data_IF_541386053575
#
_entry.id   IF_541386053575
#
_cell.length_a   1.000
_cell.length_b   1.000
_cell.length_c   1.000
_cell.angle_alpha   90.00
_cell.angle_beta   90.00
_cell.angle_gamma   90.00
#
_symmetry.space_group_name_H-M   'P 1'
#
loop_
_entity.id
_entity.type
_entity.pdbx_description
1 polymer ?
#
# COMPACT_ATOMS: atom_id res chain seq x y z
N UNK A 1 0.03 0.97 60.77
CA UNK A 1 -0.14 -0.33 60.18
C UNK A 1 -0.05 -0.29 58.58
N UNK A 2 0.32 -0.84 57.64
CA UNK A 2 0.71 -1.36 56.28
C UNK A 2 -1.12 -1.41 55.86
N UNK A 3 -2.04 -2.22 56.73
CA UNK A 3 -3.52 -1.98 56.50
C UNK A 3 -4.38 -0.59 56.52
N UNK A 4 -3.69 -0.25 56.69
CA UNK A 4 -4.54 1.72 56.94
C UNK A 4 -3.71 2.45 55.72
N UNK A 5 -2.47 2.33 55.01
CA UNK A 5 -1.80 2.59 53.76
C UNK A 5 -2.44 1.93 53.09
N UNK A 6 -2.59 0.77 52.31
CA UNK A 6 -2.73 -0.26 51.64
C UNK A 6 -4.29 -0.85 51.29
N UNK A 7 -4.86 -0.88 52.64
CA UNK A 7 -6.04 -1.63 52.79
C UNK A 7 -5.73 -3.10 52.95
N UNK A 8 -4.76 -3.82 53.00
CA UNK A 8 -4.00 -4.79 52.81
C UNK A 8 -2.98 -5.44 53.70
N UNK A 9 -2.37 -6.53 54.39
CA UNK A 9 -1.45 -7.12 54.80
C UNK A 9 -0.36 -7.33 54.47
N UNK A 10 0.55 -6.98 54.98
CA UNK A 10 2.11 -7.61 54.30
C UNK A 10 1.83 -9.05 54.36
N UNK A 11 1.19 -9.81 55.17
CA UNK A 11 0.93 -11.19 55.26
C UNK A 11 0.39 -11.53 53.68
N UNK A 12 -0.73 -11.39 53.53
CA UNK A 12 -1.72 -11.13 52.06
C UNK A 12 -0.75 -10.50 51.35
N UNK A 13 0.36 -10.04 50.89
CA UNK A 13 1.15 -9.44 50.39
C UNK A 13 2.32 -10.53 50.03
N UNK A 14 2.48 -11.50 50.68
CA UNK A 14 3.81 -12.26 51.01
C UNK A 14 2.61 -13.30 49.88
N UNK A 15 1.73 -13.54 50.04
CA UNK A 15 0.77 -14.95 49.60
C UNK A 15 0.96 -14.38 47.98
N UNK A 16 0.64 -13.06 47.78
CA UNK A 16 -0.12 -12.86 46.16
C UNK A 16 1.08 -12.54 45.91
N UNK A 17 2.03 -12.64 46.26
CA UNK A 17 3.86 -12.70 45.69
C UNK A 17 4.24 -14.10 45.04
N UNK A 18 3.94 -14.99 46.24
CA UNK A 18 3.90 -16.53 46.09
C UNK A 18 3.17 -17.10 44.81
N UNK A 19 2.37 -17.06 44.93
CA UNK A 19 0.93 -17.02 43.93
C UNK A 19 1.48 -16.74 42.46
N UNK A 20 2.11 -15.45 42.23
CA UNK A 20 2.69 -14.71 41.13
C UNK A 20 4.04 -15.75 40.57
N UNK A 21 4.66 -15.61 41.58
CA UNK A 21 6.24 -16.59 41.32
C UNK A 21 6.02 -17.87 40.72
N UNK A 22 4.65 -18.54 41.59
CA UNK A 22 4.24 -20.08 41.08
C UNK A 22 3.51 -20.25 39.88
N UNK A 23 2.70 -18.85 39.37
CA UNK A 23 2.29 -18.83 37.98
C UNK A 23 3.00 -18.57 37.12
N UNK A 24 3.66 -17.63 36.93
CA UNK A 24 4.95 -17.44 36.32
C UNK A 24 5.75 -18.54 36.01
N UNK A 25 6.19 -19.39 36.89
CA UNK A 25 6.85 -20.41 37.11
C UNK A 25 6.02 -21.64 36.05
N UNK A 26 5.16 -21.87 36.42
CA UNK A 26 4.23 -22.87 35.40
C UNK A 26 4.23 -22.25 34.38
N UNK A 27 3.84 -21.15 34.21
CA UNK A 27 4.26 -20.40 32.39
C UNK A 27 5.14 -20.54 31.79
N UNK A 28 6.70 -20.53 32.22
CA UNK A 28 7.85 -20.96 31.86
C UNK A 28 7.94 -22.43 31.40
N UNK A 29 7.81 -22.89 32.68
CA UNK A 29 7.65 -24.53 32.23
C UNK A 29 6.77 -25.14 31.25
N UNK A 30 5.92 -24.54 31.01
CA UNK A 30 5.22 -25.01 30.08
C UNK A 30 5.42 -24.78 28.57
N UNK A 31 6.02 -23.40 28.48
CA UNK A 31 6.87 -22.95 27.18
C UNK A 31 7.39 -23.76 26.97
N UNK A 32 8.61 -24.22 27.94
CA UNK A 32 9.96 -24.69 28.09
C UNK A 32 9.80 -26.12 27.37
N UNK A 33 8.48 -26.86 27.80
CA UNK A 33 8.44 -28.44 27.45
C UNK A 33 7.48 -28.65 25.93
N UNK A 34 6.53 -27.43 25.59
CA UNK A 34 5.98 -27.88 24.30
C UNK A 34 6.44 -26.89 23.73
N UNK A 35 7.25 -25.78 23.32
CA UNK A 35 7.64 -24.81 22.34
C UNK A 35 7.94 -25.50 21.23
N UNK A 36 8.37 -26.75 21.32
CA UNK A 36 8.62 -27.14 19.79
C UNK A 36 7.41 -27.72 18.71
N UNK A 37 6.86 -28.04 19.51
CA UNK A 37 5.29 -28.11 19.19
C UNK A 37 4.20 -27.15 18.47
N UNK A 38 4.45 -25.84 18.81
CA UNK A 38 3.55 -25.00 18.91
C UNK A 38 3.62 -24.14 17.49
N UNK A 39 2.79 -23.55 16.96
CA UNK A 39 2.49 -22.67 16.20
C UNK A 39 3.61 -21.51 15.76
N UNK A 40 3.87 -20.71 15.28
CA UNK A 40 4.05 -19.34 15.25
C UNK A 40 3.33 -18.37 16.43
N UNK A 41 1.76 -18.33 15.97
CA UNK A 41 0.94 -17.41 16.38
C UNK A 41 0.94 -18.02 18.27
N UNK A 42 0.93 -19.21 18.29
CA UNK A 42 1.16 -20.00 19.95
C UNK A 42 2.14 -19.63 20.63
N UNK A 43 3.28 -19.82 19.78
CA UNK A 43 4.75 -19.31 20.10
C UNK A 43 4.59 -17.94 21.24
N UNK A 44 4.38 -17.05 20.13
CA UNK A 44 4.08 -15.61 20.41
C UNK A 44 3.23 -14.92 21.36
N UNK A 45 1.91 -15.49 21.40
CA UNK A 45 0.92 -15.47 22.32
C UNK A 45 1.10 -15.92 23.63
N UNK A 46 1.73 -17.40 24.06
CA UNK A 46 2.11 -17.78 25.02
C UNK A 46 3.23 -16.86 25.80
N UNK A 47 4.32 -16.81 24.83
CA UNK A 47 5.50 -15.66 25.63
C UNK A 47 4.70 -14.53 25.63
N UNK A 48 4.27 -13.93 25.07
CA UNK A 48 3.25 -12.69 25.33
C UNK A 48 2.48 -12.80 26.84
N UNK A 49 1.95 -13.63 27.23
CA UNK A 49 1.38 -14.35 28.42
C UNK A 49 2.21 -14.01 29.42
N UNK A 50 3.58 -15.18 29.23
CA UNK A 50 4.85 -15.03 29.98
C UNK A 50 5.40 -13.58 30.52
N UNK A 51 5.85 -13.14 29.91
CA UNK A 51 5.84 -11.49 29.56
C UNK A 51 5.22 -10.81 30.79
N UNK A 52 3.88 -10.93 30.52
CA UNK A 52 2.82 -10.48 31.16
C UNK A 52 2.60 -11.03 32.84
N UNK A 53 3.30 -12.06 33.07
CA UNK A 53 3.33 -12.63 34.49
C UNK A 53 5.08 -12.12 34.91
N UNK A 54 5.71 -11.97 34.34
CA UNK A 54 6.54 -11.53 34.73
C UNK A 54 6.72 -10.35 35.02
N UNK A 55 5.44 -9.45 34.54
CA UNK A 55 6.01 -7.52 35.09
C UNK A 55 5.03 -8.19 36.30
N UNK A 56 4.11 -9.10 36.28
CA UNK A 56 3.35 -9.40 37.52
C UNK A 56 3.94 -9.67 38.68
N UNK A 57 5.05 -10.58 38.48
CA UNK A 57 6.09 -10.67 39.63
C UNK A 57 6.74 -9.55 39.92
N UNK A 58 6.86 -8.55 38.74
CA UNK A 58 7.56 -7.47 39.54
C UNK A 58 6.71 -6.63 40.04
N UNK A 59 5.68 -5.57 40.20
CA UNK A 59 4.63 -4.91 40.26
C UNK A 59 4.36 -6.14 41.71
N UNK A 60 4.03 -7.40 42.36
CA UNK A 60 3.50 -7.39 43.16
C UNK A 60 4.88 -7.39 44.17
N UNK A 61 6.33 -8.30 43.69
CA UNK A 61 7.24 -7.90 44.68
C UNK A 61 7.26 -6.32 45.12
N UNK A 62 7.17 -5.42 44.19
CA UNK A 62 7.30 -4.03 44.59
C UNK A 62 6.50 -3.38 45.65
N UNK A 63 5.02 -3.90 45.52
CA UNK A 63 3.88 -4.07 46.76
C UNK A 63 4.25 -4.53 47.60
N UNK A 64 5.03 -5.76 47.78
CA UNK A 64 5.93 -6.04 48.71
C UNK A 64 6.67 -5.29 49.62
N UNK A 65 7.47 -5.21 48.72
CA UNK A 65 8.62 -4.47 49.28
C UNK A 65 7.84 -2.58 49.85
N UNK A 66 6.88 -2.37 49.44
CA UNK A 66 6.36 -0.93 49.75
C UNK A 66 5.66 -1.24 50.97
N UNK A 67 5.04 -2.39 51.02
CA UNK A 67 4.27 -2.85 52.80
C UNK A 67 5.38 -3.20 53.72
N UNK A 68 6.02 -3.76 53.13
CA UNK A 68 7.60 -4.00 54.68
C UNK A 68 8.07 -2.75 54.58
N UNK A 69 7.88 -1.73 53.85
CA UNK A 69 8.22 -0.41 54.56
C UNK A 69 7.64 0.56 55.33
N UNK A 70 6.25 0.24 55.15
CA UNK A 70 5.14 0.78 55.65
C UNK A 70 4.93 0.02 57.26
N UNK A 71 4.94 -1.29 57.26
CA UNK A 71 5.15 -1.64 58.93
C UNK A 71 6.31 -0.78 59.25
N UNK A 72 7.15 -0.88 58.93
CA UNK A 72 8.50 -0.56 59.61
C UNK A 72 8.35 0.89 60.24
N UNK A 73 8.15 1.67 59.28
CA UNK A 73 7.57 3.26 59.06
C UNK A 73 6.45 3.50 60.45
N UNK A 74 5.51 2.84 60.54
CA UNK A 74 4.79 2.89 61.56
C UNK A 74 4.70 2.22 62.84
N UNK A 75 6.10 1.55 63.17
CA UNK A 75 7.21 1.27 64.41
C UNK A 75 7.48 2.20 64.70
N UNK A 76 8.48 3.28 63.79
CA UNK A 76 9.95 4.02 64.17
C UNK A 76 9.19 5.83 64.70
N UNK A 77 9.83 6.44 65.09
CA UNK A 77 9.44 7.62 65.33
C UNK A 77 9.24 8.72 64.53
N UNK A 78 8.82 9.76 64.00
CA UNK A 78 8.71 10.38 63.44
C UNK A 78 10.34 11.65 62.76
N UNK A 79 10.49 10.96 62.55
CA UNK A 79 11.82 11.17 61.49
C UNK A 79 12.81 10.34 61.18
N UNK A 80 12.84 8.65 61.70
CA UNK A 80 13.76 8.01 61.28
C UNK A 80 13.26 7.83 59.71
N UNK A 81 14.51 7.35 58.78
CA UNK A 81 14.12 6.27 57.65
C UNK A 81 13.92 5.08 57.70
N UNK A 82 12.20 4.67 57.03
CA UNK A 82 12.39 3.14 57.43
C UNK A 82 13.30 2.19 56.36
N UNK A 83 13.93 1.27 56.80
CA UNK A 83 15.08 0.42 56.20
C UNK A 83 14.68 -0.54 56.62
N UNK A 84 14.78 -1.05 55.16
CA UNK A 84 15.20 -2.86 55.25
C UNK A 84 16.05 -3.39 55.65
N UNK A 85 16.02 -4.73 56.18
CA UNK A 85 17.18 -5.26 56.67
C UNK A 85 18.14 -5.91 55.22
N UNK A 86 19.47 -5.57 55.36
CA UNK A 86 20.22 -6.12 54.25
C UNK A 86 19.63 -7.59 53.88
N UNK A 87 19.07 -8.90 54.45
CA UNK A 87 18.67 -10.00 53.87
C UNK A 87 17.22 -9.66 53.22
N UNK A 88 16.56 -9.17 53.49
CA UNK A 88 15.16 -8.33 52.70
C UNK A 88 15.28 -7.96 51.38
N UNK A 89 16.15 -7.13 51.54
CA UNK A 89 16.73 -6.27 50.53
C UNK A 89 17.25 -7.24 49.43
N UNK A 90 17.58 -8.17 49.74
CA UNK A 90 18.72 -9.30 49.10
C UNK A 90 17.80 -10.04 48.34
N UNK A 91 16.45 -10.65 48.90
CA UNK A 91 15.74 -11.63 49.01
C UNK A 91 14.69 -10.93 47.71
N UNK A 92 14.29 -10.16 47.86
CA UNK A 92 13.32 -9.29 46.93
C UNK A 92 14.36 -8.76 45.80
N UNK A 93 15.27 -8.46 45.66
CA UNK A 93 15.97 -8.32 44.14
C UNK A 93 17.01 -9.68 43.51
N UNK A 94 17.15 -10.52 44.75
CA UNK A 94 16.67 -11.95 44.08
C UNK A 94 15.69 -12.89 43.45
N UNK A 95 14.39 -12.21 43.50
CA UNK A 95 13.67 -12.24 42.93
C UNK A 95 13.47 -11.91 41.49
N UNK A 96 13.59 -10.93 41.53
CA UNK A 96 13.84 -9.83 39.74
C UNK A 96 14.39 -10.94 39.25
N UNK A 97 16.57 -10.71 40.12
CA UNK A 97 17.17 -11.68 38.54
C UNK A 97 16.54 -12.79 38.33
N UNK A 98 15.90 -13.87 39.74
CA UNK A 98 15.37 -15.32 38.76
C UNK A 98 14.49 -14.93 37.97
N UNK A 99 13.63 -14.14 37.95
CA UNK A 99 12.55 -13.63 36.61
C UNK A 99 12.88 -13.28 35.25
N UNK A 100 13.50 -12.30 35.72
CA UNK A 100 14.40 -12.38 34.27
C UNK A 100 15.37 -13.02 33.75
N UNK A 101 16.21 -13.81 34.69
CA UNK A 101 17.27 -14.93 34.18
C UNK A 101 16.21 -15.58 33.52
N UNK A 102 15.36 -16.40 33.88
CA UNK A 102 14.33 -17.15 33.86
C UNK A 102 13.14 -16.92 32.33
N UNK A 103 12.63 -15.73 32.18
CA UNK A 103 12.23 -14.63 31.31
C UNK A 103 13.35 -14.99 29.63
N UNK A 104 14.65 -14.40 30.01
CA UNK A 104 15.62 -14.84 29.26
C UNK A 104 15.70 -16.04 28.66
N UNK A 105 15.83 -17.16 29.40
CA UNK A 105 16.32 -18.43 29.10
C UNK A 105 14.93 -19.09 28.25
N UNK A 106 13.50 -18.74 28.33
CA UNK A 106 12.43 -19.10 27.91
C UNK A 106 12.45 -18.15 26.45
N UNK A 107 12.87 -17.17 26.67
CA UNK A 107 12.84 -16.29 25.45
C UNK A 107 13.86 -16.61 24.46
N UNK A 108 15.04 -17.33 24.73
CA UNK A 108 16.05 -17.95 23.46
C UNK A 108 15.65 -19.21 22.94
N UNK A 109 15.03 -20.53 24.06
CA UNK A 109 13.99 -20.84 23.76
C UNK A 109 12.98 -20.97 22.81
N UNK A 110 12.14 -19.98 22.94
CA UNK A 110 11.28 -19.10 21.98
C UNK A 110 11.74 -19.18 20.55
N UNK A 111 13.18 -18.65 20.70
CA UNK A 111 13.45 -17.86 19.62
C UNK A 111 14.22 -18.62 18.65
N UNK A 112 15.09 -19.90 19.39
CA UNK A 112 15.13 -21.10 18.59
C UNK A 112 14.21 -21.73 17.84
N UNK A 113 13.02 -21.60 18.41
CA UNK A 113 11.96 -21.95 17.18
C UNK A 113 11.24 -21.19 16.60
N UNK A 114 10.99 -20.17 16.89
CA UNK A 114 10.65 -19.07 15.68
C UNK A 114 11.21 -18.79 14.78
N UNK A 115 12.57 -18.30 14.98
CA UNK A 115 13.36 -17.72 13.97
C UNK A 115 13.80 -18.77 12.93
N UNK A 116 14.28 -19.92 12.83
CA UNK A 116 14.75 -20.39 12.18
C UNK A 116 13.68 -21.17 11.13
N UNK A 117 12.32 -21.52 11.64
CA UNK A 117 11.24 -22.34 11.39
C UNK A 117 10.42 -21.05 10.33
N UNK A 118 10.54 -19.51 10.63
CA UNK A 118 9.61 -18.68 9.89
C UNK A 118 10.16 -17.29 9.96
N UNK A 119 10.80 -16.73 10.89
CA UNK A 119 11.37 -15.07 10.61
C UNK A 119 12.25 -15.23 9.70
N UNK A 120 13.80 -15.89 9.30
CA UNK A 120 14.78 -16.10 9.21
C UNK A 120 14.35 -15.83 7.41
N UNK A 121 13.48 -16.87 7.10
CA UNK A 121 13.18 -16.61 5.29
C UNK A 121 12.22 -15.54 4.58
N UNK A 122 11.40 -15.31 5.93
CA UNK A 122 10.56 -14.28 5.57
C UNK A 122 11.16 -12.94 5.18
N UNK A 123 12.20 -12.59 6.87
CA UNK A 123 13.06 -11.48 6.36
C UNK A 123 13.82 -11.53 5.41
N UNK A 124 14.69 -12.55 5.31
CA UNK A 124 15.99 -12.39 3.80
C UNK A 124 15.45 -12.65 2.44
N UNK A 125 13.93 -12.70 2.61
CA UNK A 125 13.40 -12.96 1.10
C UNK A 125 12.72 -11.87 0.92
N UNK A 126 11.74 -11.02 2.04
CA UNK A 126 11.32 -9.38 1.60
C UNK A 126 12.49 -8.50 1.63
N UNK A 127 13.65 -8.37 2.27
CA UNK A 127 14.86 -8.00 1.74
C UNK A 127 15.56 -8.02 0.18
N UNK A 128 15.52 -9.34 0.51
CA UNK A 128 16.15 -9.92 -1.38
C UNK A 128 15.20 -9.24 -2.26
N UNK A 129 14.09 -9.60 -2.55
CA UNK A 129 12.89 -8.51 -3.22
C UNK A 129 12.67 -7.63 -3.33
N UNK A 130 12.96 -6.85 -2.19
CA UNK A 130 13.19 -5.23 -2.47
C UNK A 130 14.75 -4.88 -2.90
N UNK A 131 15.68 -5.47 -2.62
CA UNK A 131 16.68 -5.45 -3.93
C UNK A 131 17.37 -5.77 -5.10
N UNK A 132 16.61 -6.62 -5.18
CA UNK A 132 16.40 -7.16 -6.98
C UNK A 132 15.32 -5.54 -7.66
N UNK A 133 14.08 -5.72 -6.89
CA UNK A 133 13.24 -4.12 -7.60
C UNK A 133 14.43 -3.03 -7.49
N UNK A 134 14.92 -2.73 -6.26
CA UNK A 134 15.56 -1.63 -6.39
C UNK A 134 16.64 -1.60 -7.74
N UNK A 135 17.46 -2.65 -7.65
CA UNK A 135 18.49 -2.99 -8.78
C UNK A 135 17.88 -3.19 -10.24
N UNK A 136 16.73 -3.92 -10.34
CA UNK A 136 15.80 -3.44 -11.82
C UNK A 136 15.48 -2.19 -11.97
N UNK A 137 14.93 -1.64 -11.25
CA UNK A 137 15.03 0.07 -11.47
C UNK A 137 16.14 1.03 -11.71
N UNK A 138 16.92 0.89 -10.90
CA UNK A 138 18.16 0.83 -11.32
C UNK A 138 18.89 1.33 -12.50
N UNK A 139 18.75 0.01 -13.42
CA UNK A 139 18.97 -0.15 -14.83
C UNK A 139 18.42 1.05 -15.24
N UNK A 140 17.44 1.50 -15.40
CA UNK A 140 16.84 2.20 -16.57
C UNK A 140 17.15 3.51 -16.78
N UNK A 141 17.40 3.38 -17.98
CA UNK A 141 17.82 4.92 -18.33
C UNK A 141 17.42 6.31 -18.43
N UNK A 142 17.89 7.38 -18.16
CA UNK A 142 17.43 8.61 -17.63
C UNK A 142 17.01 8.81 -19.32
N UNK A 143 15.60 8.57 -19.28
CA UNK A 143 15.19 9.27 -20.86
C UNK A 143 13.33 9.76 -20.84
N UNK A 144 13.36 10.31 -21.45
CA UNK A 144 12.09 10.82 -21.78
C UNK A 144 10.95 9.68 -21.65
N UNK A 145 10.99 8.76 -22.95
CA UNK A 145 10.59 7.65 -23.27
C UNK A 145 9.98 6.68 -22.15
N UNK A 146 11.27 6.44 -21.26
CA UNK A 146 11.19 5.41 -20.23
C UNK A 146 11.07 5.85 -18.52
N UNK A 147 10.13 7.17 -18.63
CA UNK A 147 9.63 7.74 -17.48
C UNK A 147 8.78 7.32 -16.61
N UNK A 148 7.92 6.72 -17.78
CA UNK A 148 6.37 6.21 -17.23
C UNK A 148 6.81 4.65 -16.90
N UNK A 149 7.74 4.25 -17.34
CA UNK A 149 7.85 2.88 -17.18
C UNK A 149 8.58 2.97 -15.79
N UNK A 150 9.64 4.12 -15.33
CA UNK A 150 10.19 3.95 -14.31
C UNK A 150 9.44 4.02 -13.03
N UNK A 151 8.58 5.19 -13.33
CA UNK A 151 7.10 5.33 -11.96
C UNK A 151 6.25 4.38 -12.00
N UNK A 152 6.43 3.54 -12.88
CA UNK A 152 5.62 2.32 -12.44
C UNK A 152 6.54 1.33 -11.52
N UNK A 153 7.54 1.15 -11.99
CA UNK A 153 8.55 0.33 -11.10
C UNK A 153 9.18 0.49 -9.73
N UNK A 154 9.10 2.45 -9.99
CA UNK A 154 9.55 2.23 -8.62
C UNK A 154 8.19 2.74 -7.29
N UNK A 155 6.72 2.70 -7.94
CA UNK A 155 5.94 2.24 -6.86
C UNK A 155 5.94 1.03 -6.22
N UNK A 156 6.94 -0.05 -7.02
CA UNK A 156 6.47 -1.57 -6.71
C UNK A 156 7.76 -1.66 -5.74
N UNK A 157 8.98 -0.88 -6.15
CA UNK A 157 10.20 -0.47 -5.17
C UNK A 157 10.38 -0.20 -3.87
N UNK A 158 9.35 1.10 -3.82
CA UNK A 158 8.42 2.02 -2.61
C UNK A 158 7.97 0.44 -1.58
N UNK A 159 7.07 0.20 -2.12
CA UNK A 159 6.22 -1.11 -1.54
C UNK A 159 6.95 -2.06 -1.02
N UNK A 160 8.41 -2.74 -1.74
CA UNK A 160 9.13 -3.92 -1.44
C UNK A 160 9.83 -3.00 -0.21
N UNK A 161 10.80 -2.14 -0.41
CA UNK A 161 11.13 -1.40 0.63
C UNK A 161 10.29 -1.21 1.76
N UNK A 162 9.63 -0.96 1.99
CA UNK A 162 8.43 -0.87 2.96
C UNK A 162 8.03 -2.18 3.84
N UNK A 163 7.96 -3.00 2.72
CA UNK A 163 7.73 -4.58 2.97
C UNK A 163 8.83 -5.35 4.08
N UNK A 164 10.00 -5.06 3.42
CA UNK A 164 11.32 -5.42 4.21
C UNK A 164 11.44 -4.66 5.14
N UNK A 165 11.29 -3.40 5.54
CA UNK A 165 11.21 -2.50 6.92
C UNK A 165 10.19 -3.20 8.02
N UNK A 166 9.33 -3.36 7.18
CA UNK A 166 8.11 -3.97 8.42
C UNK A 166 8.25 -5.40 8.62
N UNK A 167 8.56 -6.00 8.03
CA UNK A 167 9.21 -7.96 8.44
C UNK A 167 10.60 -7.27 9.45
N UNK A 168 11.56 -6.39 9.07
CA UNK A 168 12.49 -6.45 9.88
C UNK A 168 12.15 -6.14 11.50
N UNK A 169 11.18 -5.42 11.21
CA UNK A 169 10.43 -4.51 12.69
C UNK A 169 9.58 -6.02 13.69
N UNK A 170 8.69 -6.88 12.42
CA UNK A 170 7.96 -7.63 12.64
C UNK A 170 8.59 -8.46 13.88
N UNK A 171 9.57 -8.80 13.40
CA UNK A 171 10.43 -9.89 14.02
C UNK A 171 11.46 -9.34 14.98
N UNK A 172 12.15 -8.49 14.94
CA UNK A 172 12.92 -7.81 15.77
C UNK A 172 13.47 -8.14 17.02
N UNK A 173 12.39 -8.40 17.49
CA UNK A 173 12.47 -9.36 19.04
C UNK A 173 13.35 -10.66 19.15
N UNK A 174 12.97 -11.08 17.68
CA UNK A 174 13.20 -13.01 17.79
C UNK A 174 14.54 -12.65 16.67
N UNK A 175 15.20 -11.86 16.21
CA UNK A 175 16.23 -11.35 15.29
C UNK A 175 17.39 -11.96 16.28
N UNK A 176 18.21 -13.17 16.09
CA UNK A 176 19.42 -13.86 16.76
C UNK A 176 20.94 -12.62 17.00
N UNK A 177 21.30 -12.09 17.90
CA UNK A 177 21.94 -10.99 18.21
C UNK A 177 23.32 -10.91 16.95
N UNK A 178 23.50 -12.50 16.66
CA UNK A 178 24.62 -12.47 15.42
C UNK A 178 24.05 -11.64 14.17
N UNK A 179 23.14 -12.00 14.28
CA UNK A 179 22.19 -11.34 12.70
C UNK A 179 21.55 -10.47 12.65
N UNK A 180 21.26 -9.53 13.68
CA UNK A 180 20.60 -8.05 14.15
C UNK A 180 21.54 -7.40 13.25
N UNK A 181 22.73 -7.21 13.52
CA UNK A 181 23.39 -6.03 12.80
C UNK A 181 23.28 -5.93 11.63
N UNK A 182 23.85 -7.29 11.09
CA UNK A 182 23.83 -7.44 9.45
C UNK A 182 22.18 -7.47 8.98
N UNK A 183 21.36 -7.77 9.31
CA UNK A 183 20.09 -7.76 9.07
C UNK A 183 19.61 -6.31 8.49
N UNK A 184 19.76 -5.41 9.92
CA UNK A 184 19.63 -3.86 10.09
C UNK A 184 20.47 -3.14 9.43
N UNK A 185 21.36 -3.45 8.68
CA UNK A 185 22.61 -3.13 8.03
C UNK A 185 21.80 -2.79 6.61
N UNK A 186 21.62 -4.03 6.28
CA UNK A 186 20.68 -4.36 4.43
C UNK A 186 19.81 -3.42 4.31
N UNK A 187 19.07 -3.40 5.40
CA UNK A 187 17.71 -2.82 5.25
C UNK A 187 17.76 -1.20 5.33
N UNK A 188 18.75 -1.11 5.93
CA UNK A 188 19.15 0.68 6.15
C UNK A 188 19.44 0.96 4.56
N UNK A 189 20.64 0.20 4.11
CA UNK A 189 21.41 0.74 2.85
C UNK A 189 20.31 0.38 1.50
N UNK A 190 18.59 -0.38 2.14
CA UNK A 190 17.97 -0.57 0.96
C UNK A 190 17.08 0.89 1.10
N UNK A 191 16.73 1.49 2.09
CA UNK A 191 16.23 2.72 2.31
C UNK A 191 17.20 3.57 1.80
N UNK A 192 18.41 3.78 1.91
CA UNK A 192 19.17 4.76 1.39
C UNK A 192 18.79 4.44 -0.39
N UNK A 193 18.92 3.92 -0.82
CA UNK A 193 19.05 3.22 -2.18
C UNK A 193 17.92 3.33 -2.75
N UNK A 194 16.76 3.42 -2.12
CA UNK A 194 15.48 3.92 -2.38
C UNK A 194 15.05 4.99 -2.45
N UNK A 195 16.19 6.03 -1.42
CA UNK A 195 15.66 7.25 -1.38
C UNK A 195 16.65 8.05 -2.81
N UNK A 196 17.93 7.35 -3.42
CA UNK A 196 18.84 7.54 -4.21
C UNK A 196 18.21 7.56 -5.81
N UNK A 197 17.20 6.36 -5.89
CA UNK A 197 16.32 6.44 -6.66
C UNK A 197 14.88 7.27 -7.11
N UNK A 198 14.50 7.38 -5.44
CA UNK A 198 13.79 8.62 -6.00
C UNK A 198 14.29 10.25 -6.09
N UNK A 199 15.68 10.54 -5.94
CA UNK A 199 15.95 11.65 -6.06
C UNK A 199 15.97 11.18 -7.77
N UNK A 200 16.28 10.33 -8.63
CA UNK A 200 16.54 10.28 -10.00
C UNK A 200 15.22 10.59 -10.54
N UNK A 201 14.34 10.87 -10.13
CA UNK A 201 13.06 11.29 -10.90
C UNK A 201 13.05 12.73 -11.56
N UNK A 202 13.94 13.04 -10.48
CA UNK A 202 14.05 14.52 -11.09
C UNK A 202 14.92 14.49 -12.52
N UNK A 203 15.95 13.74 -13.12
CA UNK A 203 16.02 13.32 -13.95
C UNK A 203 15.32 13.18 -15.46
N UNK A 204 14.62 12.27 -14.68
CA UNK A 204 13.40 12.01 -15.72
C UNK A 204 12.73 13.03 -16.30
N UNK A 205 12.04 13.85 -15.16
CA UNK A 205 11.24 14.82 -16.01
C UNK A 205 12.24 15.81 -16.50
N UNK A 206 13.64 16.14 -16.53
CA UNK A 206 14.62 17.09 -17.11
C UNK A 206 14.71 16.50 -18.44
N UNK A 207 14.88 14.73 -18.60
CA UNK A 207 14.90 14.56 -19.89
C UNK A 207 13.59 14.49 -20.58
N UNK A 208 12.44 14.66 -20.52
CA UNK A 208 11.52 15.01 -20.79
C UNK A 208 11.03 16.51 -21.13
N UNK A 209 11.63 17.11 -20.46
CA UNK A 209 11.79 17.96 -21.06
C UNK A 209 12.76 19.02 -21.91
N UNK A 210 13.55 17.93 -22.06
CA UNK A 210 14.26 18.37 -23.25
C UNK A 210 13.91 17.85 -24.63
N UNK A 211 13.23 16.17 -24.51
CA UNK A 211 12.61 15.96 -25.69
C UNK A 211 11.80 16.95 -26.22
N UNK A 212 10.94 17.60 -25.30
CA UNK A 212 10.06 18.65 -25.80
C UNK A 212 10.68 19.82 -26.50
N UNK A 213 11.77 20.19 -26.05
CA UNK A 213 12.39 21.50 -26.04
C UNK A 213 13.01 21.13 -27.43
N UNK A 214 13.39 19.80 -28.02
CA UNK A 214 13.99 19.48 -29.26
C UNK A 214 13.11 19.42 -30.16
N UNK A 215 11.68 18.75 -29.58
CA UNK A 215 11.02 18.65 -30.92
C UNK A 215 10.38 19.97 -31.44
N UNK A 216 10.20 20.96 -30.40
CA UNK A 216 10.01 22.49 -30.40
C UNK A 216 11.08 23.14 -31.58
N UNK A 217 12.21 22.77 -31.12
CA UNK A 217 13.30 23.51 -31.93
C UNK A 217 13.67 22.98 -32.99
N UNK A 218 13.42 21.16 -33.31
CA UNK A 218 13.29 20.46 -34.89
C UNK A 218 12.73 20.91 -35.60
N UNK A 219 11.40 21.74 -35.27
CA UNK A 219 10.14 22.64 -35.77
C UNK A 219 11.09 23.63 -36.46
N UNK A 220 11.48 23.82 -38.36
CA UNK A 220 12.22 24.50 -38.70
C UNK A 220 11.52 25.65 -38.79
N UNK A 221 11.41 27.31 -38.44
CA UNK A 221 10.48 28.23 -38.96
C UNK A 221 11.11 28.09 -40.43
N UNK A 222 9.56 27.47 -40.68
CA UNK A 222 9.13 28.34 -42.12
C UNK A 222 9.62 29.31 -42.85
N UNK A 223 10.56 29.70 -43.54
CA UNK A 223 10.49 31.07 -43.69
C UNK A 223 9.23 31.77 -44.36
N UNK A 224 8.92 33.28 -43.78
CA UNK A 224 7.58 33.65 -44.75
C UNK A 224 8.01 33.59 -45.89
N UNK A 225 7.88 32.83 -47.06
CA UNK A 225 7.16 32.84 -48.89
C UNK A 225 6.33 33.82 -48.41
N UNK A 226 5.62 34.86 -49.41
CA UNK A 226 4.39 35.59 -49.38
C UNK A 226 3.24 34.60 -49.74
N UNK A 227 2.44 34.00 -48.19
CA UNK A 227 1.69 32.69 -48.59
C UNK A 227 0.36 33.37 -48.47
N UNK A 228 -0.63 33.24 -48.97
CA UNK A 228 -1.93 34.03 -48.59
C UNK A 228 -2.19 33.81 -47.14
N UNK A 229 -2.71 35.04 -46.86
CA UNK A 229 -3.04 35.45 -45.69
C UNK A 229 -3.05 34.31 -45.19
N UNK A 230 -2.95 33.71 -43.85
CA UNK A 230 -2.91 32.50 -42.92
C UNK A 230 -3.85 32.83 -42.16
N UNK A 231 -5.67 32.53 -42.70
CA UNK A 231 -6.71 32.36 -42.01
C UNK A 231 -6.71 31.41 -40.94
N UNK A 232 -6.76 32.35 -40.03
CA UNK A 232 -7.05 31.53 -38.48
C UNK A 232 -8.24 30.69 -38.88
N UNK A 233 -8.05 29.25 -39.54
CA UNK A 233 -8.87 28.72 -39.56
C UNK A 233 -8.85 27.91 -37.96
N UNK A 234 -9.00 28.39 -36.71
CA UNK A 234 -9.58 27.88 -36.43
C UNK A 234 -11.02 26.88 -36.78
N UNK A 235 -10.85 25.51 -36.79
CA UNK A 235 -12.14 24.94 -37.30
C UNK A 235 -12.77 25.35 -36.33
N UNK A 236 -14.01 25.69 -36.66
CA UNK A 236 -14.64 25.19 -35.71
C UNK A 236 -15.07 23.70 -35.49
N UNK A 237 -15.20 23.53 -33.77
CA UNK A 237 -15.11 22.39 -33.83
C UNK A 237 -16.71 21.81 -33.97
N UNK A 238 -17.08 21.53 -35.26
CA UNK A 238 -18.21 21.46 -35.83
C UNK A 238 -18.31 19.95 -34.86
N UNK A 239 -19.82 19.55 -34.94
CA UNK A 239 -19.81 18.35 -34.66
C UNK A 239 -19.92 17.48 -35.63
N UNK A 240 -19.46 15.77 -35.81
CA UNK A 240 -19.31 14.96 -36.75
C UNK A 240 -20.94 15.28 -37.37
N UNK A 241 -21.15 15.54 -38.71
CA UNK A 241 -22.68 15.02 -39.34
C UNK A 241 -22.73 13.57 -39.72
N UNK A 242 -24.07 13.19 -39.22
CA UNK A 242 -24.10 11.59 -39.68
C UNK A 242 -25.14 11.39 -41.04
N UNK A 243 -24.21 10.95 -41.75
CA UNK A 243 -24.61 10.94 -42.77
C UNK A 243 -25.95 9.37 -43.36
N UNK A 244 -26.06 8.65 -42.35
CA UNK A 244 -27.05 7.40 -42.11
C UNK A 244 -26.23 6.25 -42.79
N UNK A 245 -24.93 6.30 -42.86
CA UNK A 245 -24.15 4.87 -43.03
C UNK A 245 -23.99 4.07 -41.65
N UNK A 246 -24.05 2.96 -41.91
CA UNK A 246 -24.56 1.80 -40.62
C UNK A 246 -23.28 1.61 -40.27
N UNK A 247 -22.25 1.61 -41.07
CA UNK A 247 -20.70 0.87 -40.81
C UNK A 247 -20.09 1.56 -39.97
N UNK A 248 -20.42 3.26 -39.97
CA UNK A 248 -19.86 4.05 -39.25
C UNK A 248 -20.62 4.78 -37.91
N UNK A 249 -21.78 4.36 -37.56
CA UNK A 249 -23.01 4.68 -36.82
C UNK A 249 -21.66 4.74 -35.29
N UNK A 250 -21.08 3.40 -35.01
CA UNK A 250 -20.51 3.73 -33.37
C UNK A 250 -19.55 4.31 -33.36
N UNK A 251 -18.85 4.75 -34.90
CA UNK A 251 -17.61 5.25 -34.63
C UNK A 251 -18.07 7.08 -34.45
N UNK A 252 -18.79 7.43 -35.32
CA UNK A 252 -19.41 8.90 -35.49
C UNK A 252 -20.24 8.99 -33.96
N UNK A 253 -20.95 8.19 -33.73
CA UNK A 253 -21.69 8.13 -32.03
C UNK A 253 -20.34 8.52 -31.36
N UNK A 254 -18.96 7.67 -31.09
CA UNK A 254 -17.87 8.23 -30.18
C UNK A 254 -17.58 9.25 -29.95
N UNK A 255 -17.23 9.65 -31.40
CA UNK A 255 -16.40 10.97 -31.72
C UNK A 255 -17.35 11.90 -31.44
N UNK A 256 -18.84 11.86 -31.55
CA UNK A 256 -19.71 13.15 -31.43
C UNK A 256 -19.40 13.09 -29.91
N UNK A 257 -19.72 12.37 -29.19
CA UNK A 257 -19.72 12.38 -27.67
C UNK A 257 -18.85 12.60 -26.88
N UNK A 258 -17.39 12.47 -27.95
CA UNK A 258 -16.43 12.88 -27.07
C UNK A 258 -16.09 14.29 -27.87
N UNK A 259 -16.31 14.87 -28.79
CA UNK A 259 -16.20 16.01 -29.34
C UNK A 259 -17.51 16.94 -28.01
N UNK A 260 -18.42 16.40 -27.74
CA UNK A 260 -19.15 17.19 -26.99
C UNK A 260 -18.94 17.32 -25.53
N UNK A 261 -18.33 16.27 -24.96
CA UNK A 261 -17.40 16.19 -23.25
C UNK A 261 -15.84 17.53 -23.54
N UNK A 262 -15.96 17.70 -24.61
CA UNK A 262 -14.00 18.76 -24.70
C UNK A 262 -15.08 19.90 -25.07
N UNK A 263 -16.16 20.55 -25.74
CA UNK A 263 -16.67 21.36 -25.67
C UNK A 263 -17.71 21.81 -24.71
N UNK A 264 -18.59 21.27 -24.45
CA UNK A 264 -19.18 21.55 -23.15
C UNK A 264 -20.07 20.43 -22.49
N UNK A 265 -18.82 20.01 -21.52
CA UNK A 265 -18.76 19.29 -20.54
C UNK A 265 -20.24 19.07 -19.18
N UNK A 266 -20.70 20.71 -19.03
CA UNK A 266 -22.08 20.70 -18.38
C UNK A 266 -22.90 20.78 -19.17
N UNK A 267 -22.87 21.00 -20.81
CA UNK A 267 -24.03 21.44 -21.72
C UNK A 267 -25.54 20.80 -21.13
N UNK A 268 -26.30 21.51 -21.18
CA UNK A 268 -28.22 21.76 -20.80
C UNK A 268 -28.38 20.78 -21.61
N UNK A 269 -29.38 19.22 -21.29
CA UNK A 269 -30.40 18.43 -22.29
C UNK A 269 -30.70 18.85 -23.54
N UNK A 270 -31.06 20.61 -23.32
CA UNK A 270 -31.98 21.05 -24.49
C UNK A 270 -30.61 21.44 -25.50
N UNK A 271 -29.83 22.14 -24.93
CA UNK A 271 -28.31 22.24 -25.95
C UNK A 271 -27.87 21.14 -26.98
N UNK A 272 -27.83 19.63 -26.04
CA UNK A 272 -27.30 18.80 -26.69
C UNK A 272 -28.09 17.97 -27.91
N UNK A 273 -29.61 18.50 -27.28
CA UNK A 273 -30.37 17.89 -28.40
C UNK A 273 -30.27 18.71 -29.61
N UNK A 274 -30.48 20.39 -29.57
CA UNK A 274 -30.62 21.04 -30.90
C UNK A 274 -28.98 20.53 -31.34
N UNK A 275 -28.06 20.43 -31.14
CA UNK A 275 -26.82 20.19 -31.19
C UNK A 275 -26.76 18.45 -32.15
N UNK A 276 -27.26 17.56 -31.48
CA UNK A 276 -27.65 16.40 -32.15
C UNK A 276 -28.25 16.31 -33.38
N UNK A 277 -29.26 17.22 -33.36
CA UNK A 277 -30.38 17.43 -34.77
C UNK A 277 -29.42 18.21 -35.76
N UNK A 278 -28.95 19.30 -35.28
CA UNK A 278 -27.63 19.71 -36.28
C UNK A 278 -26.65 18.58 -36.51
N UNK A 279 -26.32 17.61 -36.19
CA UNK A 279 -24.85 16.60 -36.26
C UNK A 279 -25.75 15.22 -37.04
N UNK A 280 -26.86 15.52 -37.86
CA UNK A 280 -27.36 14.21 -38.45
C UNK A 280 -28.35 14.97 -39.46
N UNK A 281 -28.19 13.88 -40.71
CA UNK A 281 -29.08 14.62 -41.75
C UNK A 281 -29.98 14.46 -42.39
N UNK A 282 -30.00 16.24 -42.88
CA UNK A 282 -32.01 16.53 -42.49
C UNK A 282 -32.97 15.42 -42.95
N UNK A 283 -32.88 14.80 -43.76
CA UNK A 283 -33.10 13.00 -44.56
C UNK A 283 -33.71 12.53 -43.23
N UNK A 284 -32.40 11.71 -42.52
CA UNK A 284 -32.97 10.97 -41.42
C UNK A 284 -33.52 11.89 -40.12
N UNK A 285 -33.36 12.94 -39.55
CA UNK A 285 -34.16 13.49 -38.84
C UNK A 285 -35.94 14.17 -39.58
N UNK A 286 -36.03 14.67 -40.45
CA UNK A 286 -37.39 13.82 -41.03
C UNK A 286 -38.18 12.68 -41.25
N UNK A 287 -37.23 11.82 -41.23
CA UNK A 287 -37.31 10.51 -41.60
C UNK A 287 -37.68 9.23 -40.51
N UNK A 288 -37.63 9.51 -39.21
CA UNK A 288 -37.36 9.50 -37.96
C UNK A 288 -38.27 10.30 -37.30
N UNK A 289 -38.62 11.72 -37.61
CA UNK A 289 -39.32 12.32 -36.69
C UNK A 289 -38.20 12.58 -36.03
N UNK A 290 -36.75 12.84 -35.60
CA UNK A 290 -36.18 13.37 -34.01
C UNK A 290 -36.77 14.44 -33.77
N UNK A 291 -36.71 15.57 -33.96
CA UNK A 291 -37.43 16.83 -33.35
C UNK A 291 -38.57 16.68 -32.74
N UNK A 292 -39.28 15.71 -32.07
CA UNK A 292 -40.29 14.64 -31.54
C UNK A 292 -39.95 14.26 -30.61
N UNK A 293 -38.76 13.86 -30.31
CA UNK A 293 -38.16 13.53 -29.08
C UNK A 293 -37.50 15.23 -28.16
N UNK A 294 -37.72 14.75 -26.89
CA UNK A 294 -36.79 15.43 -26.07
C UNK A 294 -35.48 15.80 -25.41
N UNK A 295 -35.20 14.40 -25.56
CA UNK A 295 -33.73 14.16 -25.22
C UNK A 295 -33.00 13.59 -26.22
N UNK A 296 -31.56 14.06 -25.96
CA UNK A 296 -30.81 13.24 -27.01
C UNK A 296 -30.39 11.70 -27.02
N UNK A 297 -30.68 11.50 -25.71
CA UNK A 297 -30.67 10.21 -25.59
C UNK A 297 -31.70 9.08 -25.97
N UNK A 298 -32.91 9.50 -25.98
CA UNK A 298 -34.29 9.09 -27.11
C UNK A 298 -33.72 9.07 -28.42
N UNK A 299 -33.10 10.50 -28.62
CA UNK A 299 -32.91 10.27 -30.58
C UNK A 299 -31.65 9.07 -30.65
N UNK A 300 -30.91 9.21 -29.63
CA UNK A 300 -29.65 7.82 -29.79
C UNK A 300 -30.32 6.58 -29.77
N UNK A 301 -31.09 6.14 -29.00
CA UNK A 301 -31.83 5.00 -29.00
C UNK A 301 -32.54 4.82 -30.12
N UNK A 302 -33.65 5.63 -30.85
CA UNK A 302 -34.18 5.74 -32.51
C UNK A 302 -33.06 5.34 -33.47
N UNK A 303 -31.83 5.99 -33.40
CA UNK A 303 -30.72 5.98 -34.35
C UNK A 303 -30.44 4.76 -34.32
N UNK A 304 -29.54 4.25 -32.91
CA UNK A 304 -29.28 2.91 -32.90
C UNK A 304 -30.14 1.89 -33.18
N UNK A 305 -31.23 1.76 -32.91
CA UNK A 305 -32.04 0.76 -33.71
C UNK A 305 -32.16 0.49 -34.98
N UNK A 306 -32.15 2.13 -35.90
CA UNK A 306 -32.07 1.59 -37.44
C UNK A 306 -30.54 1.70 -38.05
N UNK A 307 -29.55 2.07 -37.27
CA UNK A 307 -28.70 1.99 -37.91
C UNK A 307 -27.38 1.45 -37.06
N UNK A 308 -27.38 1.15 -36.32
CA UNK A 308 -26.51 0.23 -34.87
C UNK A 308 -26.54 -1.36 -34.93
N UNK A 309 -27.26 -1.27 -35.30
CA UNK A 309 -28.00 -3.10 -35.42
C UNK A 309 -26.31 -3.81 -35.89
N UNK A 310 -25.37 -4.68 -34.86
CA UNK A 310 -24.15 -5.00 -34.86
C UNK A 310 -24.06 -6.10 -35.92
N UNK A 311 -25.12 -7.27 -35.60
CA UNK A 311 -25.27 -8.22 -37.02
C UNK A 311 -25.23 -7.38 -38.57
N UNK A 312 -26.40 -6.56 -38.54
CA UNK A 312 -26.79 -6.35 -39.73
C UNK A 312 -25.19 -5.61 -40.60
N UNK A 313 -24.88 -4.54 -39.51
CA UNK A 313 -23.49 -3.99 -39.60
C UNK A 313 -22.50 -5.24 -40.51
N UNK A 314 -22.29 -6.43 -39.62
CA UNK A 314 -21.10 -7.25 -39.95
C UNK A 314 -21.60 -8.21 -41.35
N UNK A 315 -23.05 -8.26 -40.99
CA UNK A 315 -23.50 -9.02 -42.49
C UNK A 315 -22.83 -8.43 -44.31
N UNK A 316 -23.10 -7.19 -43.68
CA UNK A 316 -23.03 -5.90 -45.14
C UNK A 316 -21.49 -5.92 -45.23
N UNK A 317 -20.49 -6.04 -44.28
CA UNK A 317 -19.41 -6.13 -44.26
C UNK A 317 -18.42 -7.57 -44.70
N UNK A 318 -19.13 -8.45 -44.99
CA UNK A 318 -19.17 -9.90 -44.94
C UNK A 318 -19.45 -10.26 -46.38
N UNK A 319 -21.31 -9.52 -47.00
CA UNK A 319 -20.88 -9.42 -48.30
C UNK A 319 -20.02 -8.52 -48.91
N UNK A 320 -19.73 -7.60 -48.84
CA UNK A 320 -18.27 -6.59 -49.42
C UNK A 320 -16.82 -7.35 -49.33
N UNK A 321 -16.74 -8.03 -48.64
CA UNK A 321 -15.71 -8.82 -48.79
C UNK A 321 -15.72 -10.34 -49.28
N UNK A 322 -16.84 -10.38 -49.47
CA UNK A 322 -16.98 -11.57 -50.70
C UNK A 322 -17.12 -11.38 -52.15
N UNK A 323 -17.45 -9.75 -52.04
CA UNK A 323 -17.24 -9.29 -53.63
C UNK A 323 -15.93 -8.87 -54.00
N UNK A 324 -14.93 -8.43 -53.61
CA UNK A 324 -13.43 -8.77 -53.58
C UNK A 324 -12.98 -10.16 -53.89
N UNK A 325 -12.32 -9.98 -55.82
CA UNK A 325 -12.17 -11.16 -55.93
C UNK A 325 -10.74 -11.46 -55.86
N UNK A 326 -10.40 -12.93 -55.44
CA UNK A 326 -9.40 -13.53 -54.99
C UNK A 326 -8.40 -12.84 -56.09
N UNK A 327 -7.23 -12.44 -55.23
CA UNK A 327 -5.98 -12.28 -56.33
C UNK A 327 -5.11 -13.19 -56.66
N UNK A 328 -5.30 -13.01 -57.82
CA UNK A 328 -4.50 -14.91 -58.55
C UNK A 328 -3.39 -13.71 -58.73
N UNK A 329 -2.42 -14.79 -57.84
CA UNK A 329 -0.96 -14.76 -57.77
C UNK A 329 -0.40 -15.21 -58.80
N UNK A 330 -0.03 -14.51 -60.17
CA UNK A 330 0.26 -15.20 -61.47
C UNK A 330 2.01 -15.69 -60.94
N UNK A 331 2.28 -17.08 -61.36
CA UNK A 331 3.08 -18.11 -61.25
C UNK A 331 4.40 -17.08 -61.84
#
# INVERSE_FOLDING_TARGET
MAEEALGITVKELKQKRTLAKSTFTKQANFLSRVAKHMTKRELQEEFKKLKSEARTVSEINDEYRAGLLADIEAGTDEGEEAELSKEKQAELEKTFQECEARLDEVKEMVQSNLWPRYGENEVKSAIHEAETACDGVAQIPVTAVNRDGFELRWDSVKTQVQNAIASLAEWEMWIPVAEKERLGGRVKDLKAFGNNLEARRAGFLTAQRIAEDERDRGRVPQVPMPAPQPTLRIKPICLPKFSGYKRNFHRWRRDWESLQKQGEPTGSVEVKRIQLIDSIDERICIGLRLSSYNTAEDMFRVLGNRYGNKSTIALEIMEDLEKIPALTCWG
#
